data_IF_104213040350
#
_entry.id   IF_104213040350
#
_cell.length_a   1.000
_cell.length_b   1.000
_cell.length_c   1.000
_cell.angle_alpha   90.00
_cell.angle_beta   90.00
_cell.angle_gamma   90.00
#
_symmetry.space_group_name_H-M   'P 1'
#
loop_
_entity.id
_entity.type
_entity.pdbx_description
1 polymer ?
#
# COMPACT_ATOMS: atom_id res chain seq x y z
N UNK A 1 -13.81 -2.33 26.62
CA UNK A 1 -12.47 -2.11 25.65
C UNK A 1 -12.80 -2.99 24.59
N UNK A 2 -12.72 -3.18 23.72
CA UNK A 2 -11.67 -3.99 22.19
C UNK A 2 -10.30 -3.59 22.60
N UNK A 3 -9.24 -4.54 22.39
CA UNK A 3 -8.42 -4.43 22.29
C UNK A 3 -7.69 -4.47 20.67
N UNK A 4 -6.86 -3.60 20.28
CA UNK A 4 -6.51 -3.00 19.43
C UNK A 4 -6.32 -4.51 18.01
N UNK A 5 -6.18 -5.01 18.70
CA UNK A 5 -6.18 -6.38 17.65
C UNK A 5 -7.35 -7.09 17.61
N UNK A 6 -8.44 -7.34 18.60
CA UNK A 6 -9.99 -7.14 17.99
C UNK A 6 -10.42 -6.17 17.18
N UNK A 7 -10.15 -4.87 17.69
CA UNK A 7 -11.00 -3.79 16.55
C UNK A 7 -10.57 -3.88 14.77
N UNK A 8 -9.03 -4.19 14.89
CA UNK A 8 -8.81 -4.76 13.66
C UNK A 8 -9.40 -5.86 12.63
N UNK A 9 -9.35 -6.92 13.82
CA UNK A 9 -9.84 -7.78 13.35
C UNK A 9 -11.61 -7.83 12.84
N UNK A 10 -12.07 -7.02 13.45
CA UNK A 10 -13.63 -6.88 13.15
C UNK A 10 -13.54 -5.28 12.15
N UNK A 11 -12.52 -5.45 11.44
CA UNK A 11 -12.91 -4.22 10.34
C UNK A 11 -13.43 -2.75 11.04
N UNK A 12 -13.23 -2.64 12.36
CA UNK A 12 -13.16 -1.22 12.89
C UNK A 12 -12.28 -0.05 12.71
N UNK A 13 -10.92 -0.81 12.78
CA UNK A 13 -9.78 -0.12 12.53
C UNK A 13 -9.65 -0.43 10.66
N UNK A 14 -9.99 0.68 9.63
CA UNK A 14 -8.86 0.98 8.53
C UNK A 14 -8.16 1.61 7.88
N UNK A 15 -7.01 1.23 8.66
CA UNK A 15 -6.10 3.05 8.40
C UNK A 15 -6.30 2.88 6.82
N UNK A 16 -6.27 2.25 6.12
CA UNK A 16 -6.22 2.67 4.70
C UNK A 16 -7.65 3.29 3.85
N UNK A 17 -8.47 2.99 4.98
CA UNK A 17 -9.80 3.59 4.18
C UNK A 17 -10.03 5.47 4.56
N UNK A 18 -8.85 5.97 5.25
CA UNK A 18 -8.76 6.92 6.03
C UNK A 18 -7.58 7.54 5.46
N UNK A 19 -6.44 7.05 4.78
CA UNK A 19 -5.54 7.70 3.93
C UNK A 19 -6.23 8.08 2.30
N UNK A 20 -6.77 9.59 2.36
CA UNK A 20 -6.84 10.24 1.27
C UNK A 20 -5.07 10.81 1.13
N UNK A 21 -4.29 10.73 0.47
CA UNK A 21 -3.03 11.28 -0.10
C UNK A 21 -3.06 12.69 -0.20
N UNK A 22 -3.22 13.49 0.77
CA UNK A 22 -3.15 14.89 0.77
C UNK A 22 -1.75 15.50 0.27
N UNK A 23 -0.90 15.09 -0.11
CA UNK A 23 0.56 15.19 -0.54
C UNK A 23 -0.10 15.89 -1.83
N UNK A 24 0.79 17.39 -2.36
CA UNK A 24 0.30 17.84 -3.67
C UNK A 24 1.31 17.24 -4.79
N UNK A 25 1.73 16.76 -4.34
CA UNK A 25 3.35 15.51 -5.89
C UNK A 25 2.77 14.54 -6.20
N UNK A 26 1.78 13.38 -5.27
CA UNK A 26 1.13 12.60 -5.33
C UNK A 26 0.02 13.12 -6.51
N UNK A 27 -0.82 14.31 -6.22
CA UNK A 27 -1.66 14.62 -6.90
C UNK A 27 -1.36 14.99 -8.13
N UNK A 28 -0.46 15.38 -8.33
CA UNK A 28 0.24 16.21 -9.78
C UNK A 28 0.52 15.03 -10.33
N UNK A 29 1.45 13.78 -9.49
CA UNK A 29 1.58 12.81 -10.59
C UNK A 29 0.08 12.31 -11.31
N UNK A 30 -0.63 12.01 -10.27
CA UNK A 30 -1.96 11.31 -10.73
C UNK A 30 -2.50 12.08 -11.92
N UNK A 31 -2.51 13.28 -11.58
CA UNK A 31 -3.62 13.43 -12.88
C UNK A 31 -2.46 14.21 -14.15
N UNK A 32 -1.61 13.76 -14.14
CA UNK A 32 -0.63 13.51 -15.28
C UNK A 32 -0.90 12.03 -15.83
N UNK A 33 -0.79 11.16 -14.86
CA UNK A 33 -1.36 10.04 -15.36
C UNK A 33 -2.74 9.64 -15.61
N UNK A 34 -3.49 9.85 -15.30
CA UNK A 34 -4.82 10.32 -15.83
C UNK A 34 -5.06 11.12 -17.27
N UNK A 35 -4.12 12.25 -17.53
CA UNK A 35 -4.32 12.67 -18.82
C UNK A 35 -3.47 11.65 -20.14
N UNK A 36 -2.18 11.52 -19.88
CA UNK A 36 -1.88 10.25 -20.53
C UNK A 36 -2.65 9.07 -20.80
N UNK A 37 -3.71 8.54 -20.30
CA UNK A 37 -4.23 7.51 -20.29
C UNK A 37 -5.39 8.00 -20.99
N UNK A 38 -6.05 9.31 -20.57
CA UNK A 38 -6.95 10.04 -21.43
C UNK A 38 -6.53 10.17 -22.84
N UNK A 39 -5.65 10.51 -23.01
CA UNK A 39 -4.33 10.48 -24.77
C UNK A 39 -4.54 9.44 -25.35
N UNK A 40 -4.05 8.21 -24.31
CA UNK A 40 -3.85 6.91 -24.98
C UNK A 40 -5.06 6.40 -25.82
N UNK A 41 -6.32 6.46 -24.90
CA UNK A 41 -7.75 6.22 -24.95
C UNK A 41 -8.12 6.77 -26.63
N UNK A 42 -7.80 7.99 -26.90
CA UNK A 42 -8.32 8.97 -27.74
C UNK A 42 -7.13 8.27 -29.33
N UNK A 43 -5.91 7.88 -28.56
CA UNK A 43 -5.29 7.02 -29.72
C UNK A 43 -5.42 5.92 -30.38
N UNK A 44 -5.87 4.68 -29.64
CA UNK A 44 -5.88 3.18 -29.91
C UNK A 44 -7.20 2.75 -30.05
N UNK A 45 -7.50 1.79 -30.73
CA UNK A 45 -8.66 0.98 -31.24
C UNK A 45 -9.18 0.69 -29.44
N UNK A 46 -10.53 0.26 -29.87
CA UNK A 46 -10.98 -0.31 -28.38
C UNK A 46 -10.15 -1.44 -28.12
N UNK A 47 -9.85 -2.04 -28.72
CA UNK A 47 -9.39 -3.25 -28.34
C UNK A 47 -7.23 -2.92 -27.84
N UNK A 48 -6.87 -2.53 -28.73
CA UNK A 48 -5.91 -2.28 -28.21
C UNK A 48 -5.90 -0.88 -26.71
N UNK A 49 -6.82 -0.53 -26.31
CA UNK A 49 -6.96 0.09 -25.12
C UNK A 49 -7.35 -1.07 -23.99
N UNK A 50 -7.97 -1.93 -24.97
CA UNK A 50 -8.46 -3.03 -23.13
C UNK A 50 -7.03 -3.62 -23.41
N UNK A 51 -6.49 -3.83 -24.05
CA UNK A 51 -5.33 -4.62 -23.82
C UNK A 51 -4.06 -3.43 -22.82
N UNK A 52 -4.02 -2.49 -23.28
CA UNK A 52 -3.53 -1.60 -21.89
C UNK A 52 -4.33 -1.36 -20.76
N UNK A 53 -5.62 -1.35 -20.15
CA UNK A 53 -5.96 -1.53 -19.24
C UNK A 53 -5.45 -2.73 -18.43
N UNK A 54 -5.63 -3.62 -19.10
CA UNK A 54 -5.57 -5.22 -18.70
C UNK A 54 -3.61 -5.47 -18.33
N UNK A 55 -2.77 -4.70 -18.87
CA UNK A 55 -1.53 -4.74 -18.52
C UNK A 55 -1.33 -3.75 -16.99
N UNK A 56 -2.36 -2.70 -17.45
CA UNK A 56 -2.39 -1.80 -15.90
C UNK A 56 -3.08 -2.71 -14.44
N UNK A 57 -4.36 -3.41 -15.11
CA UNK A 57 -4.31 -4.43 -13.89
C UNK A 57 -3.82 -5.45 -13.38
N UNK A 58 -2.75 -5.69 -14.24
CA UNK A 58 -1.53 -6.66 -13.94
C UNK A 58 -0.50 -5.82 -12.85
N UNK A 59 -0.30 -4.72 -13.21
CA UNK A 59 0.77 -4.05 -12.88
C UNK A 59 0.48 -3.88 -11.90
N UNK A 60 -1.33 -3.35 -11.24
CA UNK A 60 -1.55 -2.73 -9.92
C UNK A 60 -1.65 -3.88 -9.40
N UNK A 61 -2.09 -5.55 -9.41
CA UNK A 61 -1.75 -6.46 -8.78
C UNK A 61 -0.19 -7.10 -8.38
N UNK A 62 0.84 -6.93 -9.16
CA UNK A 62 1.68 -6.98 -8.81
C UNK A 62 2.59 -6.12 -7.58
N UNK A 63 2.14 -4.55 -7.99
CA UNK A 63 2.46 -3.88 -6.53
C UNK A 63 1.61 -4.02 -5.35
N UNK A 64 0.51 -4.44 -5.30
CA UNK A 64 -0.22 -4.76 -4.44
C UNK A 64 0.39 -5.82 -3.90
N UNK A 65 0.88 -6.65 -4.17
CA UNK A 65 1.47 -8.15 -3.76
C UNK A 65 2.62 -7.57 -2.93
N UNK A 66 3.63 -7.09 -3.75
CA UNK A 66 4.99 -6.44 -3.15
C UNK A 66 4.65 -5.17 -2.24
N UNK A 67 3.69 -4.60 -2.21
CA UNK A 67 3.12 -3.82 -0.82
C UNK A 67 2.81 -4.42 0.48
N UNK A 68 1.91 -5.80 0.03
CA UNK A 68 2.01 -6.50 1.11
C UNK A 68 3.09 -7.43 2.27
N UNK A 69 3.68 -7.79 0.72
CA UNK A 69 5.04 -8.41 1.54
C UNK A 69 5.58 -7.76 2.23
N UNK A 70 5.97 -6.25 1.29
CA UNK A 70 6.92 -5.39 2.50
C UNK A 70 6.12 -5.30 3.65
N UNK A 71 4.87 -4.92 3.66
CA UNK A 71 4.33 -4.52 4.84
C UNK A 71 4.28 -5.41 6.09
N UNK A 72 4.10 -6.87 5.65
CA UNK A 72 4.74 -8.19 6.92
C UNK A 72 6.10 -8.33 6.87
N UNK A 73 6.72 -7.81 6.22
CA UNK A 73 8.44 -8.42 6.49
C UNK A 73 8.81 -6.89 7.33
N UNK A 74 8.49 -5.47 6.97
CA UNK A 74 8.27 -4.26 7.86
C UNK A 74 8.00 -4.38 9.41
N UNK A 75 6.22 -5.02 9.57
CA UNK A 75 5.93 -4.80 10.81
C UNK A 75 6.54 -5.70 11.65
N UNK A 76 7.36 -7.32 10.99
CA UNK A 76 7.97 -8.39 11.73
C UNK A 76 9.55 -7.49 11.89
N UNK A 77 10.29 -7.06 11.53
CA UNK A 77 11.36 -5.88 11.65
C UNK A 77 11.03 -5.31 12.56
N UNK A 78 10.09 -4.63 12.79
CA UNK A 78 9.62 -2.97 13.97
C UNK A 78 9.53 -4.00 14.73
N UNK A 79 8.95 -5.03 14.98
CA UNK A 79 8.87 -5.58 16.02
C UNK A 79 9.90 -6.53 16.71
N UNK A 80 10.79 -7.33 16.29
CA UNK A 80 11.89 -7.31 16.59
C UNK A 80 13.24 -6.63 17.41
N UNK A 81 12.78 -5.63 16.24
CA UNK A 81 13.64 -4.38 17.05
C UNK A 81 13.07 -3.69 18.20
N UNK A 82 11.73 -3.52 18.92
CA UNK A 82 11.37 -3.41 19.46
C UNK A 82 11.70 -4.54 20.94
N UNK A 83 11.37 -5.57 20.46
CA UNK A 83 11.91 -6.48 21.61
C UNK A 83 13.57 -6.37 21.74
N UNK A 84 13.93 -5.89 21.05
CA UNK A 84 15.65 -5.76 21.11
C UNK A 84 15.96 -4.65 21.90
N UNK A 85 15.37 -3.87 21.61
CA UNK A 85 15.38 -2.69 22.26
C UNK A 85 15.27 -2.44 23.91
N UNK A 86 14.14 -3.60 24.24
CA UNK A 86 13.45 -3.80 25.52
C UNK A 86 14.13 -4.70 26.20
N UNK A 87 14.71 -5.59 25.71
CA UNK A 87 15.23 -6.66 26.56
C UNK A 87 16.99 -6.31 26.69
N UNK A 88 17.51 -5.27 25.69
CA UNK A 88 18.58 -4.60 26.13
C UNK A 88 18.52 -4.11 27.41
N UNK A 89 17.59 -3.02 27.59
CA UNK A 89 17.14 -2.27 28.91
C UNK A 89 16.92 -2.84 29.80
N UNK A 90 17.04 -4.17 30.20
CA UNK A 90 15.58 -4.85 31.42
C UNK A 90 16.85 -5.73 32.42
N UNK A 91 18.20 -5.59 31.66
CA UNK A 91 19.78 -6.25 32.05
C UNK A 91 19.23 -8.02 32.01
N UNK A 92 18.50 -8.23 31.46
CA UNK A 92 18.40 -10.13 31.03
C UNK A 92 18.95 -9.95 29.63
N UNK A 93 20.41 -10.39 29.95
CA UNK A 93 20.90 -11.22 28.76
C UNK A 93 20.28 -12.21 28.58
N UNK A 94 19.88 -12.58 27.59
CA UNK A 94 19.57 -13.91 26.78
C UNK A 94 20.74 -14.75 27.13
#
# INVERSE_FOLDING_TARGET
MKSMLEALYCGEIRPEASIVPADPEYRAVNRKLSEAIQMWKEKLSPNEFKQLEDMFDLRRKSESLLAAASFVNGFQLGTLMMIDVYSAKDGLGL
#
